data_IF_210168626854
#
_entry.id   IF_210168626854
#
_cell.length_a   1.000
_cell.length_b   1.000
_cell.length_c   1.000
_cell.angle_alpha   90.00
_cell.angle_beta   90.00
_cell.angle_gamma   90.00
#
_symmetry.space_group_name_H-M   'P 1'
#
loop_
_entity.id
_entity.type
_entity.pdbx_description
1 polymer ?
#
# COMPACT_ATOMS: atom_id res chain seq x y z
N UNK A 1 12.41 -28.65 -9.57
CA UNK A 1 12.10 -27.67 -10.98
C UNK A 1 12.52 -26.28 -10.25
N UNK A 2 13.68 -25.99 -10.10
CA UNK A 2 14.33 -24.69 -9.82
C UNK A 2 13.37 -23.46 -10.97
N UNK A 3 12.77 -22.91 -10.45
CA UNK A 3 11.77 -21.75 -11.02
C UNK A 3 12.79 -20.63 -11.26
N UNK A 4 12.71 -19.95 -12.49
CA UNK A 4 13.76 -19.05 -12.81
C UNK A 4 13.50 -17.67 -12.26
N UNK A 5 14.56 -17.53 -11.74
CA UNK A 5 14.32 -16.25 -10.95
C UNK A 5 14.01 -14.67 -12.03
N UNK A 6 12.74 -14.42 -11.85
CA UNK A 6 11.98 -13.52 -12.51
C UNK A 6 12.79 -12.51 -11.58
N UNK A 7 13.87 -12.01 -12.27
CA UNK A 7 14.88 -10.50 -11.33
C UNK A 7 13.43 -9.75 -11.64
N UNK A 8 12.41 -9.37 -10.71
CA UNK A 8 11.90 -8.12 -10.85
C UNK A 8 12.54 -7.05 -11.20
N UNK A 9 12.81 -5.82 -11.66
CA UNK A 9 14.00 -4.97 -11.54
C UNK A 9 13.35 -4.08 -10.90
N UNK A 10 13.35 -3.85 -9.45
CA UNK A 10 13.30 -3.27 -8.25
C UNK A 10 13.49 -1.71 -8.53
N UNK A 11 14.53 -1.36 -9.06
CA UNK A 11 14.57 -0.01 -9.74
C UNK A 11 13.59 0.75 -10.59
N UNK A 12 12.68 0.25 -11.50
CA UNK A 12 11.61 0.11 -12.22
C UNK A 12 9.97 0.43 -11.60
N UNK A 13 9.72 0.70 -12.43
CA UNK A 13 7.78 0.58 -11.22
C UNK A 13 7.76 -1.07 -11.47
N UNK A 14 6.98 -1.38 -10.00
CA UNK A 14 6.80 -2.82 -10.02
C UNK A 14 5.50 -2.74 -10.88
N UNK A 15 4.46 -2.27 -10.34
CA UNK A 15 2.90 -2.14 -11.19
C UNK A 15 3.12 -3.04 -12.45
N UNK A 16 3.60 -2.21 -13.81
CA UNK A 16 3.47 -3.12 -14.57
C UNK A 16 4.66 -3.86 -14.75
N UNK A 17 5.57 -4.32 -14.21
CA UNK A 17 6.06 -6.28 -14.12
C UNK A 17 5.22 -7.15 -13.87
N UNK A 18 3.96 -6.69 -12.33
CA UNK A 18 3.53 -7.92 -11.66
C UNK A 18 2.99 -8.04 -13.05
N UNK A 19 2.15 -7.26 -13.74
CA UNK A 19 1.05 -7.43 -14.49
C UNK A 19 1.56 -8.20 -15.50
N UNK A 20 2.53 -8.96 -15.83
CA UNK A 20 3.30 -9.57 -16.89
C UNK A 20 3.43 -11.17 -16.76
N UNK A 21 3.48 -11.27 -15.19
CA UNK A 21 3.97 -12.30 -14.65
C UNK A 21 3.01 -13.82 -14.26
N UNK A 22 2.03 -13.41 -15.06
CA UNK A 22 0.74 -14.50 -14.96
C UNK A 22 0.78 -15.82 -14.06
N UNK A 23 0.86 -16.63 -14.60
CA UNK A 23 1.05 -17.98 -13.71
C UNK A 23 1.97 -17.67 -12.35
N UNK A 24 3.16 -17.04 -13.13
CA UNK A 24 4.69 -16.81 -11.78
C UNK A 24 4.03 -16.16 -10.54
N UNK A 25 3.04 -15.20 -10.88
CA UNK A 25 2.47 -14.07 -9.72
C UNK A 25 2.59 -14.91 -8.91
N UNK A 26 1.48 -15.97 -8.79
CA UNK A 26 1.05 -16.49 -7.05
C UNK A 26 2.59 -17.17 -6.65
N UNK A 27 3.71 -17.46 -6.83
CA UNK A 27 4.60 -17.88 -6.46
C UNK A 27 5.68 -17.01 -5.67
N UNK A 28 5.16 -15.25 -6.51
CA UNK A 28 6.16 -14.73 -6.72
C UNK A 28 5.62 -13.85 -5.18
N UNK A 29 4.48 -13.44 -5.47
CA UNK A 29 3.89 -12.65 -4.40
C UNK A 29 3.65 -13.02 -3.27
N UNK A 30 4.42 -14.26 -2.90
CA UNK A 30 4.61 -15.13 -1.43
C UNK A 30 5.94 -14.66 -0.96
N UNK A 31 7.44 -14.28 -1.92
CA UNK A 31 8.32 -14.54 -1.52
C UNK A 31 8.00 -13.13 -1.14
N UNK A 32 9.12 -13.17 0.39
CA UNK A 32 9.67 -11.93 1.03
C UNK A 32 10.73 -11.15 0.95
N UNK A 33 10.82 -9.91 -0.28
CA UNK A 33 11.49 -9.40 -0.52
C UNK A 33 11.46 -7.66 0.36
N UNK A 34 13.30 -8.44 0.89
CA UNK A 34 13.58 -7.27 1.88
C UNK A 34 14.33 -6.29 1.41
N UNK A 35 14.18 -5.25 0.99
CA UNK A 35 15.12 -3.95 0.30
C UNK A 35 14.86 -2.57 0.97
N UNK A 36 16.45 -2.22 1.64
CA UNK A 36 16.27 -1.51 2.21
C UNK A 36 16.12 0.08 1.52
N UNK A 37 15.58 0.39 0.44
CA UNK A 37 14.77 1.33 0.12
C UNK A 37 13.58 1.27 -0.72
N UNK A 38 12.71 2.36 -0.11
CA UNK A 38 10.93 1.72 -0.72
C UNK A 38 11.38 1.51 -2.19
N UNK A 39 10.19 0.46 -1.99
CA UNK A 39 9.81 -0.29 -3.60
C UNK A 39 8.88 0.57 -4.19
N UNK A 40 9.21 0.89 -5.29
CA UNK A 40 8.74 2.06 -6.31
C UNK A 40 7.50 1.04 -6.92
N UNK A 41 6.69 1.60 -7.00
CA UNK A 41 5.21 1.01 -7.36
C UNK A 41 5.11 1.32 -8.45
N UNK A 42 5.09 3.08 -8.80
CA UNK A 42 4.58 4.04 -10.05
C UNK A 42 5.30 4.80 -10.54
N UNK A 43 5.87 4.67 -11.63
CA UNK A 43 6.96 5.46 -12.33
C UNK A 43 6.53 7.23 -12.36
N UNK A 44 5.48 7.83 -11.78
CA UNK A 44 5.49 9.14 -11.13
C UNK A 44 5.10 9.06 -10.12
N UNK A 45 5.68 10.40 -9.53
CA UNK A 45 6.30 10.69 -8.40
C UNK A 45 4.84 10.96 -7.67
N UNK A 46 4.12 11.58 -8.44
CA UNK A 46 2.39 11.76 -8.45
C UNK A 46 2.09 10.68 -7.80
N UNK A 47 1.84 9.60 -8.40
CA UNK A 47 1.06 8.19 -8.36
C UNK A 47 1.31 7.53 -6.88
N UNK A 48 2.60 7.69 -6.65
CA UNK A 48 3.36 6.91 -5.64
C UNK A 48 3.46 7.61 -4.35
N UNK A 49 2.81 9.08 -4.03
CA UNK A 49 2.92 9.77 -3.39
C UNK A 49 1.30 8.95 -2.53
N UNK A 50 0.26 8.83 -3.04
CA UNK A 50 -0.86 7.73 -3.12
C UNK A 50 -0.26 6.40 -2.44
N UNK A 51 1.09 6.10 -2.83
CA UNK A 51 1.02 4.09 -1.84
C UNK A 51 1.78 4.61 -0.82
N UNK A 52 2.36 5.63 -0.63
CA UNK A 52 3.13 6.15 0.43
C UNK A 52 2.45 6.26 1.47
N UNK A 53 1.52 5.31 2.63
CA UNK A 53 0.98 6.38 4.19
C UNK A 53 2.08 6.18 4.78
N UNK A 54 2.74 6.86 5.41
CA UNK A 54 2.67 6.94 6.96
C UNK A 54 1.73 6.46 8.11
N UNK A 55 2.36 6.27 8.73
CA UNK A 55 1.60 5.46 10.53
C UNK A 55 0.47 6.21 10.85
N UNK A 56 1.24 7.42 11.30
CA UNK A 56 0.31 8.52 11.90
C UNK A 56 -0.89 9.23 10.99
N UNK A 57 -0.69 8.56 9.39
CA UNK A 57 -1.57 9.47 8.44
C UNK A 57 -3.30 9.17 9.44
N UNK A 58 -2.85 7.60 8.86
CA UNK A 58 -4.19 6.76 9.98
C UNK A 58 -5.06 7.57 11.30
N UNK A 59 -4.18 8.01 12.38
CA UNK A 59 -4.98 8.34 12.98
C UNK A 59 -5.79 10.30 13.14
N UNK A 60 -4.53 10.57 12.45
CA UNK A 60 -5.25 11.93 12.28
C UNK A 60 -6.26 12.16 11.60
N UNK A 61 -6.19 11.19 10.35
CA UNK A 61 -7.21 11.22 9.52
C UNK A 61 -8.98 11.05 10.32
N UNK A 62 -8.90 9.63 11.00
CA UNK A 62 -9.63 8.89 11.46
C UNK A 62 -10.35 9.76 12.98
N UNK A 63 -9.46 9.83 13.92
CA UNK A 63 -9.53 9.88 14.61
C UNK A 63 -10.87 11.52 15.26
N UNK A 64 -10.26 12.41 13.89
CA UNK A 64 -11.15 13.47 14.21
C UNK A 64 -12.70 13.14 13.58
N UNK A 65 -13.13 12.16 12.65
CA UNK A 65 -13.92 11.73 12.33
C UNK A 65 -14.83 10.51 13.32
N UNK A 66 -14.11 9.85 14.55
CA UNK A 66 -14.72 9.25 15.35
C UNK A 66 -15.45 10.29 16.27
N UNK A 67 -14.18 11.38 16.63
CA UNK A 67 -14.62 11.73 17.58
C UNK A 67 -16.01 13.22 17.20
N UNK A 68 -15.97 13.56 15.58
CA UNK A 68 -17.09 13.72 15.30
C UNK A 68 -18.55 13.26 15.46
N UNK A 69 -18.19 11.88 14.96
CA UNK A 69 -19.53 11.27 15.18
C UNK A 69 -19.86 10.79 16.43
N UNK A 70 -19.18 10.36 17.71
CA UNK A 70 -19.33 10.36 18.95
C UNK A 70 -19.94 11.72 19.41
N UNK A 71 -19.39 12.86 19.00
CA UNK A 71 -20.23 14.05 19.65
C UNK A 71 -21.80 14.22 19.26
N UNK A 72 -21.85 13.88 17.74
CA UNK A 72 -23.34 14.01 17.18
C UNK A 72 -24.35 12.97 18.13
N UNK A 73 -24.06 11.43 18.14
CA UNK A 73 -24.60 10.51 18.41
C UNK A 73 -25.25 10.94 20.39
N UNK A 74 -23.99 11.64 20.93
CA UNK A 74 -24.33 11.95 22.78
C UNK A 74 -25.26 13.09 22.20
N UNK A 75 -25.35 13.93 21.60
CA UNK A 75 -25.80 15.16 21.45
C UNK A 75 -27.61 14.78 21.92
N UNK A 76 -27.68 13.40 20.57
CA UNK A 76 -28.81 13.19 19.96
C UNK A 76 -29.40 12.34 21.28
N UNK A 77 -29.00 12.06 22.35
CA UNK A 77 -29.80 11.53 23.76
C UNK A 77 -30.23 12.34 24.92
N UNK A 78 -29.57 14.03 24.81
CA UNK A 78 -29.75 14.73 25.59
C UNK A 78 -30.87 15.57 24.86
N UNK A 79 -31.55 15.68 23.44
CA UNK A 79 -32.77 16.22 23.19
C UNK A 79 -33.94 15.55 23.13
#
# INVERSE_FOLDING_TARGET
MASQEFTVDLNKSLVFQVGHLGEAYEEWVHQPIVTKEGLRFFHSDFWEFLTLTVWWAVPVIWLPVAVWCISMSAKTEDM
#
